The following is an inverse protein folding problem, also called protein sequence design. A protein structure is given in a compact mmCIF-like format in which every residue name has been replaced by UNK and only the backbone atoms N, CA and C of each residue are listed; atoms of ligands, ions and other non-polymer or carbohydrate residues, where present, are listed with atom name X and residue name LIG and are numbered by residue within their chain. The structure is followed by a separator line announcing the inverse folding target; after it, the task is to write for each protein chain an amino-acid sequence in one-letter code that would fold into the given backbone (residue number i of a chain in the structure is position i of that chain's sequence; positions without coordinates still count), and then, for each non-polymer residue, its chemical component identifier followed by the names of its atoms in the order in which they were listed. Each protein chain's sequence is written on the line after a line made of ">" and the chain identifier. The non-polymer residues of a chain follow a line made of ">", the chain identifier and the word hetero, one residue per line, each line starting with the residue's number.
data_IF_946278743758
#
_entry.id   IF_946278743758
#
_cell.length_a   1.000
_cell.length_b   1.000
_cell.length_c   1.000
_cell.angle_alpha   90.00
_cell.angle_beta   90.00
_cell.angle_gamma   90.00
#
_symmetry.space_group_name_H-M   'P 1'
#
loop_
_entity.id
_entity.type
_entity.pdbx_description
1 polymer ?
#
# COMPACT_ATOMS: atom_id res chain seq x y z
N UNK A 1 -39.43 7.96 50.11
CA UNK A 1 -39.11 7.20 49.82
C UNK A 1 -38.49 7.09 47.81
N UNK A 2 -37.91 8.18 47.41
CA UNK A 2 -38.43 8.74 45.89
C UNK A 2 -37.45 7.31 45.14
N UNK A 3 -37.63 6.21 44.11
CA UNK A 3 -37.49 5.87 43.49
C UNK A 3 -36.70 6.32 42.25
N UNK A 4 -35.58 6.02 42.25
CA UNK A 4 -34.75 6.65 40.42
C UNK A 4 -34.25 5.55 39.85
N UNK A 5 -35.36 5.41 38.73
CA UNK A 5 -34.98 4.44 37.40
C UNK A 5 -33.91 4.75 36.57
N UNK A 6 -33.25 3.49 36.32
CA UNK A 6 -31.92 3.73 35.72
C UNK A 6 -32.08 3.19 34.16
N UNK A 7 -32.33 4.21 33.39
CA UNK A 7 -32.11 4.29 31.86
C UNK A 7 -31.00 3.42 31.50
N UNK A 8 -31.11 2.36 30.70
CA UNK A 8 -30.14 1.96 29.89
C UNK A 8 -30.32 2.44 28.27
N UNK A 9 -29.75 2.84 28.10
CA UNK A 9 -29.33 3.44 26.58
C UNK A 9 -27.95 4.13 26.75
N UNK A 10 -27.71 3.87 25.35
CA UNK A 10 -26.55 4.44 25.44
C UNK A 10 -25.32 3.41 25.34
N UNK A 11 -24.70 2.10 24.23
CA UNK A 11 -23.07 1.28 23.89
C UNK A 11 -23.28 1.59 22.33
N UNK A 12 -23.76 2.89 22.05
CA UNK A 12 -23.49 2.40 20.70
C UNK A 12 -22.24 4.04 20.34
N UNK A 13 -21.18 4.10 20.89
CA UNK A 13 -20.14 5.17 20.16
C UNK A 13 -18.77 4.34 20.53
N UNK A 14 -18.41 3.47 19.87
CA UNK A 14 -16.83 3.10 19.80
C UNK A 14 -16.97 3.26 18.19
N UNK A 15 -16.24 4.74 18.62
CA UNK A 15 -14.96 5.14 18.01
C UNK A 15 -14.35 4.80 16.84
N UNK A 16 -14.84 5.88 15.68
CA UNK A 16 -14.53 5.74 13.75
C UNK A 16 -13.03 6.45 14.29
N UNK A 17 -12.20 6.17 15.05
CA UNK A 17 -10.73 6.68 15.08
C UNK A 17 -10.04 6.94 13.28
N UNK A 18 -10.74 7.75 12.76
CA UNK A 18 -10.18 7.67 11.26
C UNK A 18 -8.54 8.73 11.75
N UNK A 19 -7.52 8.02 11.60
CA UNK A 19 -6.51 8.56 11.76
C UNK A 19 -6.32 9.63 10.40
N UNK A 20 -6.84 10.84 10.33
CA UNK A 20 -5.64 11.89 9.31
C UNK A 20 -4.74 12.32 10.01
N UNK A 21 -4.20 11.06 8.72
CA UNK A 21 -2.75 11.68 8.47
C UNK A 21 -2.76 13.10 7.92
N UNK A 22 -2.35 14.14 8.71
CA UNK A 22 -1.95 15.14 7.97
C UNK A 22 -0.81 15.18 7.74
N UNK A 23 -0.36 14.60 6.39
CA UNK A 23 0.78 15.08 5.39
C UNK A 23 1.09 16.63 5.96
N UNK A 24 2.12 17.16 6.75
CA UNK A 24 2.07 18.44 6.56
C UNK A 24 3.16 18.32 5.88
N UNK A 25 2.89 18.96 4.44
CA UNK A 25 3.67 19.37 3.69
C UNK A 25 4.83 20.30 4.34
N UNK A 26 5.78 19.84 4.07
CA UNK A 26 7.44 20.42 4.64
C UNK A 26 7.22 22.10 3.48
N UNK A 27 7.26 23.22 4.11
CA UNK A 27 7.27 24.34 2.61
C UNK A 27 8.28 24.48 3.14
N UNK A 28 9.32 23.51 2.08
CA UNK A 28 11.06 23.56 2.08
C UNK A 28 11.07 24.57 0.89
N UNK A 29 12.33 24.80 1.23
CA UNK A 29 13.14 26.53 1.07
C UNK A 29 13.76 25.68 -0.71
N UNK A 30 13.30 24.22 -1.03
CA UNK A 30 14.25 23.81 -2.05
C UNK A 30 13.29 23.31 -2.68
N UNK A 31 12.96 22.92 -4.30
CA UNK A 31 12.15 22.33 -4.58
C UNK A 31 12.33 21.61 -5.77
N UNK A 32 11.87 20.37 -5.88
CA UNK A 32 12.02 19.32 -6.80
C UNK A 32 11.51 19.37 -8.16
N UNK A 33 12.52 19.60 -8.99
CA UNK A 33 12.17 19.72 -10.51
C UNK A 33 11.72 18.36 -11.10
N UNK A 34 12.28 17.24 -10.87
CA UNK A 34 12.49 16.28 -12.07
C UNK A 34 13.34 15.05 -10.44
N UNK A 35 12.79 13.79 -10.59
CA UNK A 35 12.89 13.08 -10.33
C UNK A 35 13.07 11.72 -11.32
N UNK A 36 13.85 10.73 -11.17
CA UNK A 36 14.20 9.31 -11.38
C UNK A 36 14.61 8.36 -10.18
N UNK A 37 13.10 8.38 -9.53
CA UNK A 37 13.57 7.17 -8.89
C UNK A 37 12.44 5.91 -8.99
N UNK A 38 13.09 4.50 -9.16
CA UNK A 38 12.62 3.21 -8.95
C UNK A 38 11.44 3.29 -7.97
N UNK A 39 10.38 2.55 -7.87
CA UNK A 39 9.46 2.22 -6.50
C UNK A 39 9.57 1.07 -6.31
N UNK A 40 10.29 -0.06 -6.66
CA UNK A 40 11.05 -1.49 -6.47
C UNK A 40 12.09 -1.44 -6.98
N UNK A 41 13.44 -2.41 -5.90
CA UNK A 41 14.25 -2.89 -6.41
C UNK A 41 14.51 -4.12 -6.04
N UNK A 42 15.66 -4.88 -6.78
CA UNK A 42 16.36 -6.22 -6.63
C UNK A 42 17.27 -6.24 -5.90
N UNK A 43 17.30 -6.85 -4.57
CA UNK A 43 18.22 -7.18 -3.61
C UNK A 43 19.85 -7.43 -4.45
N UNK A 44 20.58 -6.99 -4.19
CA UNK A 44 21.84 -7.25 -4.58
C UNK A 44 21.96 -6.90 -5.86
N UNK A 45 20.93 -6.30 -6.47
CA UNK A 45 21.37 -5.50 -8.48
C UNK A 45 21.75 -4.09 -7.70
N UNK A 46 22.39 -3.27 -9.14
CA UNK A 46 22.74 -1.81 -9.04
C UNK A 46 21.79 -1.03 -9.55
N UNK A 47 21.75 0.00 -9.01
CA UNK A 47 20.65 1.00 -8.96
C UNK A 47 21.44 2.00 -9.51
N UNK A 48 20.87 3.40 -9.84
CA UNK A 48 20.97 4.40 -10.04
C UNK A 48 20.03 5.24 -10.60
N UNK A 49 19.64 6.31 -9.09
CA UNK A 49 18.30 7.35 -9.11
C UNK A 49 19.05 8.59 -9.13
N UNK A 50 18.23 9.39 -9.32
CA UNK A 50 18.66 11.26 -9.59
C UNK A 50 17.31 11.85 -9.06
N UNK A 51 17.74 13.15 -8.89
CA UNK A 51 17.27 14.36 -8.39
C UNK A 51 17.14 15.86 -8.38
N UNK A 52 16.67 16.27 -9.44
CA UNK A 52 17.19 17.81 -9.58
C UNK A 52 16.55 18.53 -8.51
N UNK A 53 16.91 19.21 -8.27
CA UNK A 53 16.42 20.68 -7.10
C UNK A 53 16.29 21.54 -7.95
N UNK A 54 15.59 22.22 -7.57
CA UNK A 54 15.49 24.06 -8.50
C UNK A 54 14.77 25.18 -7.23
N UNK A 55 14.40 26.25 -7.64
CA UNK A 55 14.32 27.39 -6.81
C UNK A 55 14.99 27.32 -5.09
N UNK A 56 16.61 26.98 -5.46
CA UNK A 56 17.73 26.76 -4.43
C UNK A 56 17.95 27.89 -3.68
N UNK A 57 17.27 28.99 -3.35
CA UNK A 57 17.36 29.96 -2.85
C UNK A 57 15.58 30.95 -2.59
N UNK A 58 14.88 30.69 -2.45
CA UNK A 58 13.71 30.78 -2.38
C UNK A 58 13.08 31.28 -1.06
N UNK A 59 13.06 29.90 0.06
CA UNK A 59 11.81 29.72 0.80
C UNK A 59 12.76 29.05 2.03
N UNK A 60 13.72 29.94 2.71
CA UNK A 60 14.14 31.49 2.99
C UNK A 60 15.04 31.25 1.86
N UNK A 61 15.13 33.02 2.01
CA UNK A 61 16.09 33.10 1.31
C UNK A 61 17.56 33.40 1.68
N UNK A 62 18.58 32.19 1.30
CA UNK A 62 19.86 32.16 1.26
C UNK A 62 20.58 31.92 0.15
N UNK A 63 21.96 32.85 0.80
CA UNK A 63 22.40 33.16 -0.40
C UNK A 63 23.49 32.12 -0.71
N UNK A 64 23.64 30.95 0.48
CA UNK A 64 24.38 29.70 0.35
C UNK A 64 24.14 28.99 1.50
N UNK A 65 24.08 27.87 1.67
CA UNK A 65 24.14 26.66 1.77
C UNK A 65 24.55 25.28 1.58
N UNK A 66 24.72 24.43 2.66
CA UNK A 66 25.12 22.98 2.62
C UNK A 66 24.34 21.90 2.20
N UNK A 67 24.35 20.90 1.30
CA UNK A 67 23.59 19.98 1.04
C UNK A 67 24.07 18.88 1.50
N UNK A 68 23.37 17.62 2.36
CA UNK A 68 24.02 16.40 2.62
C UNK A 68 22.97 15.31 1.94
N UNK A 69 23.20 14.56 1.81
CA UNK A 69 22.31 13.23 1.47
C UNK A 69 22.44 11.96 2.41
N UNK A 70 21.74 10.68 2.52
CA UNK A 70 21.74 9.56 3.11
C UNK A 70 20.69 8.70 2.28
N UNK A 71 21.37 7.15 2.14
CA UNK A 71 21.01 5.95 1.49
C UNK A 71 21.13 5.04 2.14
N UNK A 72 20.48 4.16 2.00
CA UNK A 72 20.31 2.77 2.44
C UNK A 72 21.13 1.28 1.65
N UNK A 73 21.44 2.34 0.32
CA UNK A 73 22.06 1.26 -0.47
C UNK A 73 23.79 1.09 0.03
N UNK A 74 23.69 -0.17 -0.76
CA UNK A 74 26.05 -0.47 0.04
C UNK A 74 26.38 -0.02 -1.26
N UNK A 75 27.65 -0.07 -1.00
CA UNK A 75 28.86 0.32 -2.03
C UNK A 75 28.49 1.80 -3.16
N UNK A 76 28.13 2.47 -2.19
CA UNK A 76 27.35 3.75 -3.13
C UNK A 76 28.07 4.84 -3.05
N UNK A 77 28.18 5.30 -4.58
CA UNK A 77 28.89 6.84 -4.56
C UNK A 77 27.79 8.03 -5.14
N UNK A 78 27.83 8.51 -4.62
CA UNK A 78 27.02 10.11 -5.06
C UNK A 78 27.91 11.16 -6.14
N UNK A 79 27.08 11.45 -7.14
CA UNK A 79 27.82 12.73 -7.64
C UNK A 79 26.91 13.58 -7.24
N UNK A 80 26.72 15.11 -7.36
CA UNK A 80 26.37 16.16 -7.06
C UNK A 80 26.51 17.12 -8.53
N UNK A 81 25.88 17.57 -9.23
CA UNK A 81 26.02 18.33 -10.51
C UNK A 81 25.36 19.58 -10.74
N UNK A 82 26.48 21.19 -10.83
CA UNK A 82 25.78 22.02 -10.89
C UNK A 82 25.30 22.56 -11.64
N UNK A 83 24.43 23.21 -12.25
CA UNK A 83 24.19 23.67 -13.75
C UNK A 83 23.24 25.11 -13.93
N UNK A 84 24.25 26.27 -14.34
CA UNK A 84 23.53 27.26 -14.88
C UNK A 84 22.28 27.87 -15.26
N UNK A 85 21.61 28.93 -15.20
CA UNK A 85 20.39 29.32 -16.31
C UNK A 85 20.21 28.94 -17.27
N UNK A 86 21.53 28.79 -17.77
CA UNK A 86 21.41 28.49 -19.28
C UNK A 86 20.98 26.64 -19.70
N UNK A 87 21.38 25.95 -18.66
CA UNK A 87 21.47 24.69 -18.48
C UNK A 87 22.60 23.93 -18.67
N UNK A 88 23.81 25.03 -18.74
CA UNK A 88 25.37 24.18 -18.43
C UNK A 88 25.89 23.69 -17.27
N UNK A 89 26.67 22.87 -17.64
CA UNK A 89 27.47 22.27 -16.53
C UNK A 89 28.11 23.36 -16.13
N UNK A 90 28.92 23.74 -14.47
CA UNK A 90 29.44 24.47 -13.67
C UNK A 90 30.22 23.58 -12.87
N UNK A 91 29.73 23.16 -12.14
CA UNK A 91 30.39 22.13 -11.48
C UNK A 91 30.05 20.51 -11.32
N UNK A 92 30.92 19.78 -10.71
CA UNK A 92 30.45 18.31 -10.23
C UNK A 92 31.26 17.98 -8.77
N UNK A 93 30.95 17.51 -8.15
CA UNK A 93 31.49 16.86 -6.85
C UNK A 93 30.85 15.51 -6.57
N UNK A 94 31.99 14.68 -6.24
CA UNK A 94 31.81 13.08 -5.80
C UNK A 94 32.07 12.76 -4.67
N UNK A 95 30.90 11.88 -4.46
CA UNK A 95 31.46 11.45 -2.59
C UNK A 95 31.09 10.13 -2.63
N UNK A 96 31.58 9.48 -1.47
CA UNK A 96 31.50 7.60 -1.63
C UNK A 96 31.08 7.53 -0.01
N UNK A 97 30.06 6.49 0.22
CA UNK A 97 29.07 6.26 1.26
C UNK A 97 28.18 6.15 1.35
N UNK A 98 27.63 5.94 2.46
CA UNK A 98 26.20 6.10 2.27
C UNK A 98 25.17 7.20 3.03
N UNK A 99 26.47 7.89 3.97
CA UNK A 99 25.99 9.60 3.79
C UNK A 99 26.86 10.68 3.07
N UNK A 100 26.72 11.72 2.64
CA UNK A 100 27.85 12.87 2.08
C UNK A 100 26.97 14.23 3.02
N UNK A 101 27.95 14.86 3.12
CA UNK A 101 27.82 16.30 2.84
C UNK A 101 28.81 17.32 2.98
N UNK A 102 28.42 18.72 3.30
CA UNK A 102 29.16 19.56 2.63
C UNK A 102 28.93 19.78 0.86
N UNK A 103 28.38 19.45 0.32
CA UNK A 103 28.20 19.98 -1.34
C UNK A 103 27.94 21.52 -0.94
N UNK A 104 28.54 22.27 -1.43
CA UNK A 104 28.18 23.79 -1.53
C UNK A 104 27.46 24.21 -2.12
N UNK A 105 26.14 25.17 -1.87
CA UNK A 105 25.22 25.67 -2.57
C UNK A 105 25.38 27.25 -2.98
N UNK A 106 25.80 27.87 -3.18
CA UNK A 106 26.03 29.42 -3.44
C UNK A 106 25.85 30.34 -4.49
N UNK A 107 24.72 31.32 -4.34
CA UNK A 107 24.20 31.78 -5.36
C UNK A 107 24.92 32.89 -6.63
N UNK A 108 26.03 32.91 -5.43
CA UNK A 108 27.48 33.64 -6.38
C UNK A 108 27.91 33.26 -7.01
N UNK A 109 27.88 31.80 -7.41
CA UNK A 109 28.61 30.58 -8.58
C UNK A 109 27.62 30.54 -9.78
N UNK A 110 26.33 31.31 -9.55
CA UNK A 110 25.39 31.08 -10.51
C UNK A 110 24.78 29.92 -10.76
N UNK A 111 24.91 28.94 -9.72
CA UNK A 111 24.30 27.86 -9.91
C UNK A 111 22.51 28.08 -9.66
N UNK A 112 21.92 27.66 -10.57
CA UNK A 112 20.24 27.48 -10.42
C UNK A 112 19.78 26.00 -10.46
N UNK A 113 20.17 24.95 -11.01
CA UNK A 113 19.69 23.73 -10.59
C UNK A 113 20.83 22.69 -9.71
N UNK A 114 20.61 21.90 -9.45
CA UNK A 114 21.32 20.57 -8.81
C UNK A 114 20.59 19.25 -8.51
N UNK A 115 21.71 18.64 -9.71
CA UNK A 115 21.63 17.44 -10.38
C UNK A 115 22.09 16.36 -8.96
N UNK A 116 21.29 15.54 -8.52
CA UNK A 116 22.04 14.81 -7.40
C UNK A 116 21.37 13.49 -7.43
N UNK A 117 22.67 12.44 -8.00
CA UNK A 117 22.82 11.31 -8.54
C UNK A 117 23.44 10.28 -7.47
N UNK A 118 23.01 8.82 -7.16
CA UNK A 118 23.21 8.52 -6.25
C UNK A 118 22.95 6.63 -6.78
N UNK A 119 24.55 6.44 -7.01
CA UNK A 119 24.59 4.78 -7.43
C UNK A 119 25.05 3.62 -6.27
N UNK A 120 24.25 2.38 -6.50
CA UNK A 120 24.88 1.91 -5.36
C UNK A 120 24.38 0.39 -4.85
N UNK A 121 24.48 -0.60 -4.56
CA UNK A 121 23.47 -1.72 -4.09
C UNK A 121 22.63 -1.51 -3.53
N UNK A 122 21.49 -2.15 -4.23
CA UNK A 122 19.97 -2.80 -3.41
C UNK A 122 20.55 -3.37 -1.80
N UNK A 123 20.05 -2.94 -1.02
CA UNK A 123 20.25 -3.75 0.54
C UNK A 123 19.58 -5.49 0.61
N UNK A 124 20.39 -6.16 1.42
CA UNK A 124 19.55 -6.93 1.67
C UNK A 124 18.11 -6.91 2.85
N UNK A 125 17.04 -7.63 2.66
CA UNK A 125 16.14 -7.79 2.99
C UNK A 125 15.87 -8.06 4.68
N UNK A 126 16.29 -7.56 5.61
CA UNK A 126 16.19 -7.70 7.48
C UNK A 126 15.01 -8.58 7.92
N UNK A 127 13.85 -7.97 7.54
CA UNK A 127 12.20 -8.21 7.71
C UNK A 127 11.83 -8.23 6.67
N UNK A 128 10.68 -9.40 6.82
CA UNK A 128 10.13 -9.25 5.26
C UNK A 128 8.53 -9.29 6.21
N UNK A 129 7.55 -8.28 5.27
CA UNK A 129 6.30 -7.87 5.91
C UNK A 129 5.52 -8.04 4.29
N UNK A 130 3.95 -8.36 4.50
CA UNK A 130 3.09 -8.52 3.38
C UNK A 130 2.23 -6.80 3.65
N UNK A 131 1.74 -6.51 4.12
CA UNK A 131 1.02 -4.98 4.44
C UNK A 131 1.64 -4.58 6.37
N UNK A 132 1.91 -3.22 6.02
CA UNK A 132 2.45 -2.55 4.79
C UNK A 132 3.91 -3.41 4.26
N UNK A 133 4.28 -3.09 3.08
CA UNK A 133 5.59 -3.68 2.01
C UNK A 133 6.82 -3.00 2.85
N UNK A 134 7.69 -3.92 3.21
CA UNK A 134 8.91 -3.08 3.70
C UNK A 134 9.86 -2.53 2.08
N UNK A 135 10.21 -1.20 2.71
CA UNK A 135 10.58 0.04 2.19
C UNK A 135 12.28 -0.23 2.62
N UNK A 136 13.02 0.69 2.03
CA UNK A 136 14.07 1.55 2.59
C UNK A 136 14.36 2.78 1.13
N UNK A 137 15.34 3.08 1.79
CA UNK A 137 15.49 5.00 1.28
C UNK A 137 16.46 4.72 0.47
N UNK A 138 16.49 5.21 -1.00
CA UNK A 138 17.19 5.02 -1.98
C UNK A 138 17.67 6.74 -1.68
N UNK A 139 17.00 7.76 -1.67
CA UNK A 139 18.01 9.12 -1.45
C UNK A 139 16.99 9.69 -0.15
N UNK A 140 17.75 10.29 0.81
CA UNK A 140 17.10 11.72 1.49
C UNK A 140 18.18 12.83 1.38
N UNK A 141 17.45 13.97 1.50
CA UNK A 141 18.47 15.00 1.01
C UNK A 141 17.81 16.12 1.85
N UNK A 142 19.06 16.70 2.57
CA UNK A 142 18.69 18.00 3.50
C UNK A 142 19.49 19.00 3.39
N UNK A 143 18.89 20.11 3.55
CA UNK A 143 19.41 21.84 3.05
C UNK A 143 20.15 21.79 4.46
N UNK A 144 21.23 22.55 5.03
CA UNK A 144 21.99 22.50 6.28
C UNK A 144 22.46 24.31 6.01
N UNK A 145 21.84 24.95 6.62
CA UNK A 145 22.20 26.62 7.47
C UNK A 145 23.91 26.70 7.73
N UNK A 146 24.30 27.53 7.34
CA UNK A 146 25.55 28.47 7.99
C UNK A 146 25.33 28.85 9.50
N UNK A 147 25.59 28.07 10.46
CA UNK A 147 25.17 28.48 11.51
C UNK A 147 24.09 26.93 12.35
N UNK A 148 24.13 26.17 11.49
CA UNK A 148 23.98 24.75 11.85
C UNK A 148 22.30 24.30 12.34
N UNK A 149 21.20 24.79 11.16
CA UNK A 149 20.58 24.35 11.66
C UNK A 149 19.77 23.88 10.11
N UNK A 150 19.39 22.26 9.88
CA UNK A 150 18.96 21.73 8.94
C UNK A 150 17.80 21.70 8.61
N UNK A 151 17.03 21.47 7.11
CA UNK A 151 15.77 21.04 7.25
C UNK A 151 15.86 19.83 6.25
N UNK A 152 14.70 19.32 6.16
CA UNK A 152 14.47 18.17 5.05
C UNK A 152 14.07 18.81 3.69
N UNK A 153 14.87 18.32 2.81
CA UNK A 153 14.25 18.39 1.31
C UNK A 153 13.06 17.78 1.03
N UNK A 154 13.44 16.53 1.18
CA UNK A 154 12.86 15.40 0.73
C UNK A 154 13.48 13.92 0.95
N UNK A 155 12.37 13.06 0.79
CA UNK A 155 13.09 11.39 1.00
C UNK A 155 12.17 10.63 -0.05
N UNK A 156 13.15 9.77 -0.79
CA UNK A 156 12.51 8.56 -1.56
C UNK A 156 12.77 7.56 -1.12
N UNK A 157 11.84 6.78 -0.87
CA UNK A 157 11.80 5.25 -0.80
C UNK A 157 11.34 4.37 -2.22
N UNK A 158 12.13 3.14 -1.94
CA UNK A 158 11.42 1.90 -2.85
C UNK A 158 11.62 0.69 -1.88
N UNK A 159 10.46 -0.42 -2.11
CA UNK A 159 10.47 -1.66 -1.95
C UNK A 159 11.65 -2.74 -2.47
N UNK A 160 12.21 -3.36 -1.33
CA UNK A 160 13.09 -4.50 -2.07
C UNK A 160 12.70 -5.62 -1.71
N UNK A 161 12.59 -6.17 -3.10
CA UNK A 161 12.16 -7.84 -3.16
C UNK A 161 13.26 -9.19 -3.86
N UNK A 162 13.02 -9.81 -3.40
CA UNK A 162 14.04 -10.82 -3.74
C UNK A 162 12.99 -11.65 -5.07
N UNK A 163 13.70 -12.65 -5.74
CA UNK A 163 12.28 -13.39 -7.38
C UNK A 163 11.42 -14.01 -5.92
N UNK A 164 11.92 -15.06 -5.14
CA UNK A 164 11.16 -15.34 -4.46
C UNK A 164 9.99 -14.97 -3.61
N UNK A 165 10.64 -13.99 -2.92
CA UNK A 165 9.53 -12.77 -2.18
C UNK A 165 8.36 -12.27 -3.27
N UNK A 166 8.69 -11.83 -4.03
CA UNK A 166 7.85 -11.39 -5.42
C UNK A 166 6.75 -12.35 -5.79
N UNK A 167 7.31 -13.42 -6.33
CA UNK A 167 6.69 -14.13 -6.75
C UNK A 167 5.53 -15.13 -5.54
N UNK A 168 5.98 -15.06 -4.33
CA UNK A 168 5.18 -15.27 -3.14
C UNK A 168 4.23 -14.31 -3.03
N UNK A 169 3.93 -12.63 -3.01
CA UNK A 169 3.39 -12.23 -2.56
C UNK A 169 1.98 -11.56 -4.09
N UNK A 170 2.95 -12.04 -5.36
CA UNK A 170 1.90 -12.57 -6.08
C UNK A 170 0.73 -13.38 -6.06
N UNK A 171 0.99 -14.71 -5.08
CA UNK A 171 0.06 -15.41 -4.76
C UNK A 171 -0.89 -15.15 -3.51
N UNK A 172 0.07 -14.35 -2.50
CA UNK A 172 -1.13 -13.50 -1.54
C UNK A 172 -1.96 -13.08 -2.13
N UNK A 173 -1.35 -11.73 -3.06
CA UNK A 173 -2.13 -10.72 -4.05
C UNK A 173 -3.63 -11.55 -4.22
N UNK A 174 -3.31 -12.88 -4.97
CA UNK A 174 -4.32 -13.60 -5.85
C UNK A 174 -5.03 -14.24 -5.03
N UNK A 175 -4.62 -14.77 -3.69
CA UNK A 175 -5.59 -15.56 -2.89
C UNK A 175 -6.55 -14.01 -1.81
N UNK A 176 -5.89 -13.36 -1.50
CA UNK A 176 -6.56 -12.07 -0.95
C UNK A 176 -7.80 -11.61 -2.10
N UNK A 177 -7.39 -11.49 -3.34
CA UNK A 177 -8.37 -11.26 -4.52
C UNK A 177 -9.56 -12.64 -4.47
N UNK A 178 -9.26 -13.62 -4.73
CA UNK A 178 -10.09 -14.86 -4.49
C UNK A 178 -11.18 -14.58 -2.99
N UNK A 179 -10.48 -14.54 -2.22
CA UNK A 179 -10.86 -14.46 -1.04
C UNK A 179 -12.77 -13.32 -0.95
N UNK A 180 -12.06 -11.84 -0.78
CA UNK A 180 -12.49 -11.26 -1.37
C UNK A 180 -13.89 -11.55 -2.38
N UNK A 181 -13.54 -11.95 -3.78
CA UNK A 181 -14.16 -12.34 -4.75
C UNK A 181 -15.38 -13.21 -4.05
N UNK A 182 -15.21 -13.29 -3.02
CA UNK A 182 -16.42 -14.56 -2.87
C UNK A 182 -16.94 -14.00 -1.87
N UNK A 183 -16.89 -12.76 -1.18
CA UNK A 183 -18.36 -11.95 -0.85
C UNK A 183 -19.70 -12.35 -0.42
N UNK A 184 -19.39 -12.66 0.81
CA UNK A 184 -21.36 -13.46 0.95
C UNK A 184 -20.82 -14.68 1.18
N UNK A 185 -19.97 -15.55 0.92
CA UNK A 185 -19.69 -17.27 1.02
C UNK A 185 -19.10 -17.32 2.91
N UNK A 186 -19.16 -18.28 3.56
CA UNK A 186 -18.41 -18.63 4.26
C UNK A 186 -16.89 -18.88 4.25
N UNK A 187 -16.04 -17.96 4.27
CA UNK A 187 -14.80 -17.92 4.27
C UNK A 187 -13.56 -17.92 4.85
N UNK A 188 -14.21 -18.37 5.91
CA UNK A 188 -13.60 -18.22 7.60
C UNK A 188 -12.41 -19.29 7.61
N UNK A 189 -12.56 -20.07 6.66
CA UNK A 189 -11.39 -21.28 6.45
C UNK A 189 -10.09 -20.70 5.23
N UNK A 190 -10.41 -20.08 4.46
CA UNK A 190 -9.92 -19.58 3.45
C UNK A 190 -9.20 -18.32 4.28
N UNK A 191 -9.53 -17.41 5.29
CA UNK A 191 -8.58 -16.56 5.70
C UNK A 191 -7.96 -16.63 6.69
N UNK A 192 -7.97 -17.91 7.64
CA UNK A 192 -7.53 -18.58 8.52
C UNK A 192 -6.06 -19.10 7.54
N UNK A 193 -5.91 -18.98 6.92
CA UNK A 193 -5.19 -20.28 5.66
C UNK A 193 -4.27 -19.11 4.88
N UNK A 194 -5.05 -17.43 4.85
CA UNK A 194 -4.24 -16.32 4.14
C UNK A 194 -3.36 -15.53 5.35
N UNK A 195 -4.03 -15.98 6.59
CA UNK A 195 -3.19 -15.38 7.65
C UNK A 195 -2.05 -16.20 8.09
N UNK A 196 -2.24 -17.34 8.07
CA UNK A 196 -0.89 -18.31 8.19
C UNK A 196 0.05 -18.60 7.31
N UNK A 197 -0.63 -18.02 6.03
CA UNK A 197 0.44 -17.26 4.80
C UNK A 197 1.03 -16.45 4.79
N UNK A 198 0.39 -15.41 5.05
CA UNK A 198 1.39 -14.58 5.27
C UNK A 198 2.65 -14.15 6.96
N UNK A 199 2.15 -14.93 7.80
CA UNK A 199 3.06 -15.38 8.75
C UNK A 199 4.07 -16.01 8.71
N UNK A 200 4.17 -17.32 7.37
CA UNK A 200 5.24 -17.72 6.77
C UNK A 200 5.91 -16.95 5.95
N UNK A 201 5.28 -15.84 5.38
CA UNK A 201 5.84 -14.83 4.22
C UNK A 201 6.74 -13.93 5.28
N UNK A 202 6.43 -13.41 6.28
CA UNK A 202 7.25 -12.52 7.13
C UNK A 202 8.32 -13.21 7.67
N UNK A 203 7.89 -14.57 8.27
CA UNK A 203 8.90 -15.41 8.91
C UNK A 203 9.85 -15.82 7.63
N UNK A 204 10.03 -15.57 6.39
CA UNK A 204 10.84 -15.86 5.42
C UNK A 204 10.58 -16.96 4.58
N UNK A 205 9.39 -17.80 4.74
CA UNK A 205 9.68 -18.88 4.40
C UNK A 205 8.47 -19.29 3.57
N UNK A 206 9.00 -18.43 2.24
CA UNK A 206 8.47 -18.24 1.14
C UNK A 206 7.86 -19.67 0.53
N UNK A 207 8.24 -20.30 0.66
CA UNK A 207 7.71 -21.81 -0.24
C UNK A 207 6.45 -22.53 0.72
N UNK A 208 6.79 -22.37 2.03
CA UNK A 208 5.38 -22.59 2.98
C UNK A 208 4.04 -21.40 2.99
N UNK A 209 4.56 -19.88 2.72
CA UNK A 209 3.45 -19.08 2.31
C UNK A 209 2.88 -19.70 1.01
N UNK A 210 3.73 -19.65 -0.12
CA UNK A 210 2.85 -19.89 -1.63
C UNK A 210 1.89 -21.26 -1.04
N UNK A 211 2.22 -21.89 -0.97
CA UNK A 211 1.51 -23.75 -0.51
C UNK A 211 0.36 -23.14 0.16
N UNK A 212 0.56 -22.15 1.09
CA UNK A 212 -0.59 -21.68 2.44
C UNK A 212 -1.70 -20.94 1.06
N UNK A 213 -1.14 -19.63 0.85
CA UNK A 213 -1.72 -18.78 -0.12
C UNK A 213 -2.71 -19.74 -1.05
N UNK A 214 -2.08 -20.68 -2.05
CA UNK A 214 -2.73 -21.28 -3.23
C UNK A 214 -3.67 -22.18 -2.66
N UNK A 215 -4.12 -22.84 -1.46
CA UNK A 215 -4.41 -23.42 -0.34
C UNK A 215 -5.82 -22.04 0.00
N UNK A 216 -5.32 -21.03 0.29
CA UNK A 216 -6.72 -19.76 0.43
C UNK A 216 -7.41 -19.77 -0.11
N UNK A 217 -6.77 -19.53 -1.40
CA UNK A 217 -7.63 -19.54 -2.69
C UNK A 217 -8.27 -20.28 -3.14
N UNK A 218 -7.54 -21.58 -2.90
CA UNK A 218 -8.84 -22.75 -3.55
C UNK A 218 -9.90 -22.98 -2.32
N UNK A 219 -9.59 -22.91 -1.04
CA UNK A 219 -11.00 -22.62 -0.40
C UNK A 219 -12.02 -21.58 -0.74
N UNK A 220 -11.41 -20.63 -1.30
CA UNK A 220 -12.26 -19.36 -1.26
C UNK A 220 -13.24 -19.56 -2.63
N UNK A 221 -12.25 -19.83 -3.72
CA UNK A 221 -13.13 -20.30 -4.99
C UNK A 221 -14.16 -21.42 -4.43
N UNK A 222 -13.77 -22.17 -3.77
CA UNK A 222 -14.87 -23.80 -3.09
C UNK A 222 -15.94 -22.80 -2.47
N UNK A 223 -15.83 -21.70 -1.93
CA UNK A 223 -16.57 -21.37 -0.83
C UNK A 223 -17.90 -20.63 -1.78
N UNK A 224 -16.99 -19.95 -2.53
CA UNK A 224 -18.20 -19.07 -3.76
C UNK A 224 -18.78 -20.08 -4.38
N UNK A 225 -18.25 -21.17 -5.30
CA UNK A 225 -19.44 -22.26 -5.67
C UNK A 225 -20.33 -22.68 -4.97
N UNK A 226 -20.04 -23.03 -3.74
CA UNK A 226 -20.68 -23.50 -3.02
C UNK A 226 -21.87 -22.46 -2.62
N UNK A 227 -21.45 -21.48 -2.06
CA UNK A 227 -22.76 -20.32 -2.03
C UNK A 227 -23.42 -20.06 -3.38
N UNK A 228 -22.91 -20.47 -4.32
CA UNK A 228 -23.56 -19.79 -5.71
C UNK A 228 -24.71 -21.19 -6.11
N UNK A 229 -24.39 -22.56 -5.72
CA UNK A 229 -24.71 -23.69 -5.40
C UNK A 229 -26.21 -23.68 -4.39
N UNK A 230 -25.54 -23.50 -3.79
CA UNK A 230 -27.19 -23.19 -2.57
C UNK A 230 -27.93 -22.12 -2.74
N UNK A 231 -27.77 -20.52 -3.12
CA UNK A 231 -28.22 -20.09 -3.43
C UNK A 231 -29.42 -20.48 -4.83
N UNK A 232 -28.80 -20.69 -5.52
CA UNK A 232 -29.56 -21.83 -6.84
C UNK A 232 -30.42 -22.55 -6.28
N UNK A 233 -30.59 -23.28 -5.29
CA UNK A 233 -31.43 -24.34 -4.82
C UNK A 233 -32.42 -23.80 -4.09
N UNK A 234 -32.04 -22.36 -3.10
CA UNK A 234 -32.83 -22.11 -2.72
C UNK A 234 -33.83 -21.13 -3.41
N UNK A 235 -33.54 -20.99 -4.55
CA UNK A 235 -33.92 -19.72 -5.63
C UNK A 235 -35.13 -21.00 -6.24
N UNK A 236 -34.81 -21.94 -6.60
CA UNK A 236 -35.89 -23.12 -6.97
C UNK A 236 -36.60 -24.07 -6.15
N UNK A 237 -36.21 -24.20 -5.13
CA UNK A 237 -37.13 -24.37 -3.77
C UNK A 237 -37.98 -23.16 -3.25
N UNK A 238 -37.95 -22.09 -3.39
CA UNK A 238 -38.74 -20.95 -2.70
C UNK A 238 -39.68 -20.44 -4.22
N UNK A 239 -39.30 -20.56 -5.65
CA UNK A 239 -40.17 -20.81 -7.09
C UNK A 239 -41.17 -22.04 -6.99
N UNK A 240 -40.84 -22.88 -6.82
CA UNK A 240 -42.02 -24.17 -6.30
C UNK A 240 -42.89 -24.00 -5.68
N UNK A 241 -42.45 -23.60 -4.45
CA UNK A 241 -43.72 -23.41 -3.45
C UNK A 241 -44.10 -22.07 -3.74
N UNK A 242 -43.68 -21.21 -4.50
CA UNK A 242 -44.66 -19.92 -4.75
C UNK A 242 -46.06 -20.64 -6.47
N UNK A 243 -45.27 -21.95 -6.79
CA UNK A 243 -45.73 -22.61 -7.81
C UNK A 243 -47.44 -23.33 -7.01
N UNK A 244 -46.90 -24.09 -6.53
CA UNK A 244 -47.60 -24.72 -5.00
C UNK A 244 -48.80 -24.32 -4.61
N UNK A 245 -48.35 -23.26 -4.19
CA UNK A 245 -49.64 -21.98 -3.43
C UNK A 245 -50.53 -21.35 -4.68
N UNK A 246 -49.72 -21.10 -5.50
CA UNK A 246 -50.49 -20.75 -6.98
C UNK A 246 -51.95 -21.88 -7.75
N UNK A 247 -51.25 -23.53 -6.99
CA UNK A 247 -52.54 -24.33 -8.19
C UNK A 247 -53.01 -24.86 -6.72
N UNK A 248 -52.55 -24.75 -5.51
CA UNK A 248 -53.42 -25.05 -4.31
C UNK A 248 -54.57 -24.05 -3.96
N UNK A 249 -54.50 -23.09 -4.59
CA UNK A 249 -54.92 -21.81 -3.94
C UNK A 249 -56.35 -21.76 -5.14
N UNK A 250 -55.67 -22.04 -6.58
CA UNK A 250 -56.75 -21.99 -7.87
C UNK A 250 -57.28 -23.44 -7.59
N UNK A 251 -57.17 -24.69 -7.40
CA UNK A 251 -58.12 -25.73 -6.59
C UNK A 251 -59.02 -25.26 -5.99
N UNK A 252 -58.22 -24.91 -4.84
CA UNK A 252 -59.19 -24.46 -3.45
C UNK A 252 -60.33 -23.86 -4.09
N UNK A 253 -60.21 -22.53 -4.36
CA UNK A 253 -61.27 -21.55 -5.09
C UNK A 253 -62.04 -22.38 -5.68
N UNK A 254 -61.60 -23.05 -7.07
CA UNK A 254 -62.44 -24.19 -7.84
C UNK A 254 -63.45 -24.94 -7.32
N UNK A 255 -62.65 -25.92 -6.14
CA UNK A 255 -63.55 -26.69 -5.20
C UNK A 255 -64.37 -25.91 -4.27
N UNK A 256 -64.71 -24.38 -4.33
CA UNK A 256 -65.55 -24.04 -3.79
C UNK A 256 -66.57 -23.78 -4.53
N UNK A 257 -67.12 -23.83 -5.77
CA UNK A 257 -67.51 -23.45 -7.04
C UNK A 257 -68.61 -24.30 -7.33
N UNK A 258 -68.07 -26.01 -6.74
CA UNK A 258 -68.87 -27.29 -6.40
C UNK A 258 -69.42 -27.42 -5.75
N UNK A 259 -70.93 -26.38 -5.33
CA UNK A 259 -71.62 -26.35 -4.54
C UNK A 259 -72.72 -27.21 -5.04
N UNK A 260 -72.35 -28.65 -3.77
CA UNK A 260 -73.79 -29.33 -3.75
C UNK A 260 -74.83 -29.33 -4.09
N UNK A 261 -75.61 -29.52 -5.04
CA UNK A 261 -76.84 -29.74 -5.45
C UNK A 261 -77.36 -30.58 -4.31
N UNK A 262 -77.82 -30.31 -3.38
CA UNK A 262 -78.64 -30.83 -2.58
C UNK A 262 -80.12 -30.73 -2.99
N UNK A 263 -80.60 -31.99 -3.93
CA UNK A 263 -82.06 -31.98 -4.20
C UNK A 263 -82.01 -31.16 -6.13
N UNK A 264 -82.96 -31.47 -6.81
CA UNK A 264 -82.83 -30.68 -7.80
C UNK A 264 -83.95 -29.56 -7.81
#
# INVERSE_FOLDING_TARGET
>A
MTRTNWSRFSKLALALVVLLSVTAIPAGAVSVASKDVPEEEEVGSKVTTSVTLDELYKDPQLESWTLAGETELEDVTWTVTYYDQTGAKVDQQSFDGQNFSGAQVAANDGTSEVEVSVTGTTPAVEEYSYDPEQSFTLISLDQTREGGSSNDIDTWTAHHYTQESAATRDKLDSAQTAISAAGGANTKDAQNQFDNAVEAFEGGEFGLASNLAEDAKTKANKAKQSSQTTQLLIYAAGGLVVIALIVGGFLYWRSQQSTYDKLG
#
